data_IF_713598029553
#
_entry.id   IF_713598029553
#
_cell.length_a   1.000
_cell.length_b   1.000
_cell.length_c   1.000
_cell.angle_alpha   90.00
_cell.angle_beta   90.00
_cell.angle_gamma   90.00
#
_symmetry.space_group_name_H-M   'P 1'
#
loop_
_entity.id
_entity.type
_entity.pdbx_description
1 polymer ?
#
# COMPACT_ATOMS: atom_id res chain seq x y z
N UNK A 1 -13.33 9.05 4.36
CA UNK A 1 -12.79 9.75 3.31
C UNK A 1 -12.76 9.83 2.03
N UNK A 2 -13.06 10.60 1.31
CA UNK A 2 -13.49 10.40 0.07
C UNK A 2 -11.98 10.27 -1.16
N UNK A 3 -11.99 9.69 -2.43
CA UNK A 3 -11.76 9.09 -3.57
C UNK A 3 -10.70 9.79 -3.69
N UNK A 4 -10.54 11.46 -3.67
CA UNK A 4 -9.65 12.18 -3.81
C UNK A 4 -8.60 12.34 -2.97
N UNK A 5 -8.92 12.37 -1.66
CA UNK A 5 -8.27 12.65 -0.45
C UNK A 5 -7.54 10.94 -0.25
N UNK A 6 -8.06 9.94 -0.58
CA UNK A 6 -7.36 8.58 -0.73
C UNK A 6 -6.30 8.64 -1.22
N UNK A 7 -6.51 8.71 -2.59
CA UNK A 7 -5.74 8.76 -3.74
C UNK A 7 -4.20 9.66 -3.73
N UNK A 8 -4.82 11.11 -3.22
CA UNK A 8 -3.38 12.31 -2.73
C UNK A 8 -2.76 11.53 -1.73
N UNK A 9 -3.00 10.38 -0.49
CA UNK A 9 -2.54 9.92 0.47
C UNK A 9 -1.72 8.82 -0.23
N UNK A 10 -2.15 7.91 -1.04
CA UNK A 10 -1.65 7.07 -1.47
C UNK A 10 -0.41 7.27 -2.53
N UNK A 11 -0.54 8.17 -2.78
CA UNK A 11 0.67 8.88 -4.09
C UNK A 11 2.03 9.36 -3.03
N UNK A 12 1.57 9.85 -1.80
CA UNK A 12 2.41 10.43 -0.98
C UNK A 12 3.11 9.10 -0.48
N UNK A 13 2.63 8.16 0.15
CA UNK A 13 2.97 7.06 0.84
C UNK A 13 4.22 6.22 -0.29
N UNK A 14 4.05 6.04 -1.71
CA UNK A 14 4.12 5.89 -3.10
C UNK A 14 5.80 6.46 -3.03
N UNK A 15 5.73 8.18 -2.84
CA UNK A 15 7.01 9.12 -3.09
C UNK A 15 7.85 8.53 -2.01
N UNK A 16 7.20 8.48 -0.85
CA UNK A 16 7.99 8.12 0.51
C UNK A 16 8.57 6.68 0.25
N UNK A 17 8.17 5.38 -0.09
CA UNK A 17 8.32 4.63 -0.63
C UNK A 17 10.04 3.96 -1.61
N UNK A 18 9.42 5.03 -2.52
CA UNK A 18 10.64 4.81 -3.49
C UNK A 18 11.66 5.85 -3.23
N UNK A 19 11.73 7.21 -1.96
CA UNK A 19 13.01 7.67 -1.65
C UNK A 19 13.79 6.43 -0.76
N UNK A 20 12.59 5.36 0.20
CA UNK A 20 13.65 4.60 0.93
C UNK A 20 14.27 3.61 0.68
N UNK A 21 14.35 3.22 -0.62
CA UNK A 21 14.48 2.51 -1.69
C UNK A 21 16.08 2.91 -2.09
N UNK A 22 16.23 4.23 -2.27
CA UNK A 22 17.03 5.15 -3.11
C UNK A 22 17.80 5.13 -1.32
N UNK A 23 17.32 5.43 -0.83
CA UNK A 23 18.72 5.59 0.77
C UNK A 23 17.55 4.97 1.80
N UNK A 24 18.14 3.67 2.10
CA UNK A 24 17.03 3.36 3.24
C UNK A 24 17.23 4.40 4.52
N UNK A 25 16.10 3.84 5.32
CA UNK A 25 16.53 4.41 6.88
C UNK A 25 15.38 3.64 8.05
N UNK A 26 15.51 2.56 8.96
CA UNK A 26 14.40 1.83 9.13
C UNK A 26 14.15 2.35 10.22
N UNK A 27 14.25 3.59 10.74
CA UNK A 27 13.17 3.85 11.69
C UNK A 27 11.95 4.82 10.64
N UNK A 28 12.39 5.46 9.86
CA UNK A 28 11.29 5.99 8.52
C UNK A 28 10.74 4.63 8.02
N UNK A 29 11.27 3.91 7.36
CA UNK A 29 10.35 2.63 6.99
C UNK A 29 9.23 2.59 8.04
N UNK A 30 9.68 1.84 9.33
CA UNK A 30 8.59 1.66 10.19
C UNK A 30 7.55 2.58 10.74
N UNK A 31 7.91 3.97 10.65
CA UNK A 31 6.73 5.29 10.83
C UNK A 31 6.26 4.88 9.00
N UNK A 32 6.52 4.86 7.81
CA UNK A 32 6.12 4.65 6.79
C UNK A 32 5.27 3.42 6.65
N UNK A 33 5.68 2.53 7.20
CA UNK A 33 4.78 1.32 7.33
C UNK A 33 3.27 1.43 8.19
N UNK A 34 3.65 1.73 9.51
CA UNK A 34 2.33 2.45 10.32
C UNK A 34 1.68 3.22 9.72
N UNK A 35 1.92 4.38 8.75
CA UNK A 35 0.85 5.13 8.28
C UNK A 35 0.32 4.95 6.97
N UNK A 36 1.13 3.74 6.23
CA UNK A 36 0.42 3.08 5.43
C UNK A 36 -0.75 2.43 5.59
N UNK A 37 -0.12 1.36 6.46
CA UNK A 37 -1.35 0.19 7.26
C UNK A 37 -2.94 1.64 7.43
N UNK A 38 -2.38 2.55 8.04
CA UNK A 38 -3.58 3.20 8.80
C UNK A 38 -4.36 4.03 7.63
N UNK A 39 -3.73 4.24 6.84
CA UNK A 39 -4.50 4.88 5.61
C UNK A 39 -5.20 3.63 4.75
N UNK A 40 -4.91 2.93 4.91
CA UNK A 40 -5.34 1.50 3.92
C UNK A 40 -6.48 0.79 4.93
N UNK A 41 -6.37 1.10 6.34
CA UNK A 41 -7.34 0.87 6.95
C UNK A 41 -8.61 1.92 7.13
N UNK A 42 -8.02 2.99 6.83
CA UNK A 42 -8.99 4.44 6.27
C UNK A 42 -10.06 4.36 5.02
N UNK A 43 -9.27 3.60 4.59
CA UNK A 43 -10.21 3.39 3.05
C UNK A 43 -10.62 2.12 2.97
N UNK A 44 -10.56 1.18 3.64
CA UNK A 44 -10.47 -0.37 3.25
C UNK A 44 -11.40 -0.96 4.14
N UNK A 45 -10.81 -0.71 5.73
CA UNK A 45 -11.10 -1.49 6.35
C UNK A 45 -10.86 -2.81 6.74
N UNK A 46 -10.27 -3.57 8.28
CA UNK A 46 -9.84 -4.44 8.40
C UNK A 46 -10.79 -5.59 8.96
N UNK A 47 -10.38 -6.48 8.08
CA UNK A 47 -9.83 -7.05 7.32
C UNK A 47 -9.71 -7.03 5.65
N UNK A 48 -9.19 -6.46 4.87
CA UNK A 48 -9.57 -6.57 4.09
C UNK A 48 -8.29 -6.81 3.24
N UNK A 49 -8.33 -7.27 1.18
CA UNK A 49 -7.33 -7.67 1.06
C UNK A 49 -6.22 -6.26 0.53
N UNK A 50 -6.45 -5.36 0.39
CA UNK A 50 -5.41 -4.40 0.38
C UNK A 50 -4.64 -4.23 1.63
N UNK A 51 -5.38 -4.29 2.74
CA UNK A 51 -4.71 -3.80 4.22
C UNK A 51 -4.01 -5.05 4.60
N UNK A 52 -4.06 -6.35 3.89
CA UNK A 52 -3.52 -7.92 3.84
C UNK A 52 -2.77 -7.93 3.18
N UNK A 53 -2.50 -7.31 2.42
CA UNK A 53 -1.26 -7.68 0.61
C UNK A 53 -0.17 -6.63 1.34
N UNK A 54 -0.81 -5.33 1.98
CA UNK A 54 0.54 -4.73 2.52
C UNK A 54 1.27 -5.15 3.67
N UNK A 55 0.11 -5.58 4.54
CA UNK A 55 0.68 -6.02 5.74
C UNK A 55 1.90 -7.25 6.06
N UNK A 56 1.15 -8.54 4.62
CA UNK A 56 2.02 -9.51 4.66
C UNK A 56 2.45 -9.52 2.83
N UNK A 57 3.28 -8.94 2.73
CA UNK A 57 3.31 -9.01 1.15
C UNK A 57 4.11 -10.03 0.99
N UNK A 58 3.70 -11.47 0.95
CA UNK A 58 4.43 -12.47 0.81
C UNK A 58 5.29 -12.49 -0.76
N UNK A 59 5.87 -13.58 -1.12
CA UNK A 59 6.20 -13.97 -2.30
C UNK A 59 7.85 -12.78 -2.62
N UNK A 60 8.10 -12.23 -2.18
CA UNK A 60 9.53 -11.44 -2.42
C UNK A 60 10.67 -12.23 -1.84
N UNK A 61 11.98 -12.66 -3.47
CA UNK A 61 12.79 -13.41 -3.05
C UNK A 61 13.00 -13.53 -1.56
N UNK A 62 14.24 -14.55 -1.28
CA UNK A 62 14.87 -14.39 0.25
C UNK A 62 16.08 -13.53 -0.12
N UNK A 63 16.49 -13.08 1.04
CA UNK A 63 17.63 -12.08 1.14
C UNK A 63 18.50 -12.57 1.94
N UNK A 64 19.62 -12.32 1.90
CA UNK A 64 20.67 -12.66 2.87
C UNK A 64 21.10 -11.31 3.56
N UNK A 65 20.51 -10.17 3.99
CA UNK A 65 20.65 -9.42 4.81
C UNK A 65 19.43 -8.76 4.89
N UNK A 66 19.85 -8.33 6.40
CA UNK A 66 18.43 -7.66 6.37
C UNK A 66 18.01 -6.08 5.32
N UNK A 67 19.14 -5.49 5.38
CA UNK A 67 18.74 -4.14 4.09
C UNK A 67 17.90 -5.49 2.87
N UNK A 68 18.75 -5.99 2.41
CA UNK A 68 17.92 -7.02 1.29
C UNK A 68 16.40 -7.22 1.48
N UNK A 69 16.17 -7.71 2.68
CA UNK A 69 14.38 -8.28 3.27
C UNK A 69 13.86 -7.08 3.08
N UNK A 70 14.25 -6.04 3.80
CA UNK A 70 13.47 -5.30 3.86
C UNK A 70 13.35 -3.91 2.79
N UNK A 71 14.22 -3.94 1.85
CA UNK A 71 13.66 -3.25 0.52
C UNK A 71 13.60 -4.16 -0.44
N UNK A 72 12.50 -5.60 -0.44
CA UNK A 72 12.17 -6.66 -1.18
C UNK A 72 11.01 -6.04 -0.12
N UNK A 73 10.38 -6.25 0.79
CA UNK A 73 9.29 -5.61 1.47
C UNK A 73 8.71 -4.39 1.32
N UNK A 74 9.40 -3.32 0.73
CA UNK A 74 8.94 -2.28 0.48
C UNK A 74 8.60 -2.17 -1.32
N UNK A 75 9.34 -2.88 -2.15
CA UNK A 75 8.81 -2.98 -3.05
C UNK A 75 7.88 -3.55 -3.57
N UNK A 76 7.56 -4.73 -3.23
CA UNK A 76 6.38 -5.43 -2.73
C UNK A 76 5.12 -4.27 -2.27
N UNK A 77 5.16 -3.90 -0.72
CA UNK A 77 4.36 -2.84 -0.96
C UNK A 77 3.65 -1.76 -1.62
N UNK A 78 5.40 -1.06 -2.54
CA UNK A 78 4.72 -0.27 -3.52
C UNK A 78 3.68 -0.52 -4.50
N UNK A 79 4.20 -1.57 -4.86
CA UNK A 79 3.30 -2.90 -5.86
C UNK A 79 1.78 -2.56 -5.67
N UNK A 80 1.30 -2.55 -4.24
CA UNK A 80 0.06 -2.87 -3.46
C UNK A 80 -0.30 -1.53 -3.49
N UNK A 81 0.28 -0.60 -3.34
CA UNK A 81 0.27 1.03 -3.55
C UNK A 81 -0.14 1.41 -4.60
N UNK A 82 0.54 1.00 -5.80
CA UNK A 82 0.70 1.13 -7.25
C UNK A 82 -0.72 0.34 -7.62
N UNK A 83 -1.36 -0.83 -7.51
CA UNK A 83 -2.43 -1.36 -7.95
C UNK A 83 -3.72 -0.65 -7.07
N UNK A 84 -3.71 -0.06 -5.87
CA UNK A 84 -4.87 0.14 -5.42
C UNK A 84 -5.16 1.69 -5.79
N UNK A 85 -3.98 2.84 -5.78
CA UNK A 85 -4.33 3.83 -6.89
C UNK A 85 -5.18 3.75 -8.26
N UNK A 86 -4.47 2.42 -8.85
CA UNK A 86 -4.66 2.37 -10.16
C UNK A 86 -6.37 1.79 -10.52
N UNK A 87 -6.52 1.45 -9.26
CA UNK A 87 -7.85 0.90 -8.90
C UNK A 87 -8.69 1.84 -9.07
N UNK A 88 -8.44 3.13 -8.12
CA UNK A 88 -8.97 4.02 -7.87
C UNK A 88 -9.36 4.94 -8.60
N UNK A 89 -8.80 5.04 -9.45
CA UNK A 89 -8.35 6.24 -10.68
C UNK A 89 -8.85 5.38 -11.85
N UNK A 90 -9.33 3.99 -11.76
CA UNK A 90 -10.15 3.58 -12.72
C UNK A 90 -11.59 4.14 -12.44
N UNK A 91 -11.91 4.15 -11.48
CA UNK A 91 -13.33 4.28 -11.48
C UNK A 91 -13.28 4.88 -10.10
N UNK A 92 -13.60 6.55 -10.16
CA UNK A 92 -13.39 7.80 -8.87
C UNK A 92 -15.20 7.25 -8.48
N UNK A 93 -15.81 6.34 -9.16
CA UNK A 93 -17.14 6.88 -8.09
C UNK A 93 -17.57 5.64 -7.20
N UNK A 94 -16.48 4.80 -7.61
CA UNK A 94 -16.88 3.43 -6.58
C UNK A 94 -16.21 3.17 -5.80
N UNK A 95 -16.58 2.69 -4.13
CA UNK A 95 -15.76 2.49 -3.24
C UNK A 95 -14.47 1.62 -3.99
N UNK A 96 -13.43 1.64 -3.53
CA UNK A 96 -12.45 1.05 -4.28
C UNK A 96 -12.42 -0.09 -3.82
N UNK A 97 -11.84 -1.73 -4.42
CA UNK A 97 -12.25 -3.17 -3.84
C UNK A 97 -13.10 -3.18 -2.66
N UNK A 98 -14.44 -2.83 -2.49
CA UNK A 98 -15.25 -2.81 -2.21
C UNK A 98 -15.86 -4.32 -2.16
N UNK A 99 -16.15 -5.03 -1.02
CA UNK A 99 -16.25 -6.80 -1.58
C UNK A 99 -17.72 -6.56 -1.98
N UNK A 100 -18.75 -5.39 -1.56
CA UNK A 100 -20.12 -6.16 -1.93
C UNK A 100 -20.24 -5.50 -3.29
N UNK A 101 -19.49 -4.75 -3.91
CA UNK A 101 -19.74 -4.27 -4.86
C UNK A 101 -20.03 -5.27 -6.46
N UNK A 102 -19.63 -6.84 -5.81
CA UNK A 102 -19.17 -7.26 -6.64
C UNK A 102 -20.59 -7.77 -7.17
N UNK A 103 -21.71 -8.23 -6.51
CA UNK A 103 -22.64 -8.60 -6.56
C UNK A 103 -23.73 -7.26 -7.45
N UNK A 104 -23.20 -6.74 -7.86
CA UNK A 104 -23.70 -5.41 -9.04
C UNK A 104 -24.11 -5.62 -10.14
N UNK A 105 -22.87 -5.83 -10.45
CA UNK A 105 -22.96 -5.70 -11.53
C UNK A 105 -23.53 -5.90 -12.41
#
# INVERSE_FOLDING_TARGET
MDTQTAAGKITKLQNVGESLLQQLDYDLYDKWNSSALRVLDLIFGQPSEPYMSFKFPGGGEAANSREGRVKNSISQKLKVLQFVQEDMESDPRRPPLSPTNSADE
#
